data_IF_489822498579
#
_entry.id   IF_489822498579
#
_cell.length_a   1.000
_cell.length_b   1.000
_cell.length_c   1.000
_cell.angle_alpha   90.00
_cell.angle_beta   90.00
_cell.angle_gamma   90.00
#
_symmetry.space_group_name_H-M   'P 1'
#
loop_
_entity.id
_entity.type
_entity.pdbx_description
1 polymer ?
#
# COMPACT_ATOMS: atom_id res chain seq x y z
N UNK A 1 -8.70 15.74 10.73
CA UNK A 1 -7.15 15.09 10.29
C UNK A 1 -8.27 14.07 9.48
N UNK A 2 -7.86 13.97 7.95
CA UNK A 2 -8.15 12.90 6.78
C UNK A 2 -7.45 12.00 7.43
N UNK A 3 -7.46 10.94 7.64
CA UNK A 3 -7.00 9.81 7.79
C UNK A 3 -6.52 9.72 6.21
N UNK A 4 -4.95 9.55 5.94
CA UNK A 4 -4.48 9.21 4.91
C UNK A 4 -4.58 7.35 4.96
N UNK A 5 -5.48 6.76 4.71
CA UNK A 5 -5.52 5.38 4.59
C UNK A 5 -4.63 5.20 3.52
N UNK A 6 -2.95 4.29 3.49
CA UNK A 6 -1.98 4.28 2.53
C UNK A 6 -2.57 3.54 1.45
N UNK A 7 -2.30 4.30 0.61
CA UNK A 7 -3.18 3.17 -1.20
C UNK A 7 -1.62 2.40 -1.73
N UNK A 8 -1.89 2.20 -2.11
CA UNK A 8 -0.97 1.21 -3.31
C UNK A 8 0.04 1.67 -4.29
N UNK A 9 -0.55 3.21 -4.59
CA UNK A 9 0.06 3.73 -6.01
C UNK A 9 -0.70 5.27 -5.39
N UNK A 10 0.30 6.51 -5.95
CA UNK A 10 0.29 7.74 -5.58
C UNK A 10 -1.13 8.02 -6.18
N UNK A 11 -1.82 7.74 -6.59
CA UNK A 11 -3.52 7.95 -7.28
C UNK A 11 -4.44 6.76 -7.01
N UNK A 12 -5.09 7.44 -5.76
CA UNK A 12 -6.28 6.28 -4.96
C UNK A 12 -7.06 5.88 -6.30
N UNK A 13 -8.03 4.93 -6.26
CA UNK A 13 -9.25 4.64 -7.15
C UNK A 13 -10.57 5.93 -6.46
N UNK A 14 -11.57 6.05 -7.79
CA UNK A 14 -11.91 7.04 -6.77
C UNK A 14 -13.22 6.93 -5.85
N UNK A 15 -12.92 5.12 -5.18
CA UNK A 15 -13.95 4.57 -4.52
C UNK A 15 -15.05 4.64 -3.59
N UNK A 16 -14.03 6.04 -2.75
CA UNK A 16 -14.92 6.35 -1.55
C UNK A 16 -15.60 7.85 -1.73
N UNK A 17 -15.76 8.40 -3.24
CA UNK A 17 -15.88 9.58 -4.00
C UNK A 17 -17.18 9.13 -4.50
N UNK A 18 -17.50 7.79 -4.75
CA UNK A 18 -19.15 7.45 -6.18
C UNK A 18 -20.07 7.58 -5.55
N UNK A 19 -20.37 7.81 -4.44
CA UNK A 19 -21.68 8.34 -4.18
C UNK A 19 -21.91 9.19 -4.19
N UNK A 20 -21.64 10.31 -4.22
CA UNK A 20 -21.61 12.04 -4.52
C UNK A 20 -21.84 12.20 -6.23
N UNK A 21 -22.83 11.50 -6.79
CA UNK A 21 -23.85 12.47 -7.79
C UNK A 21 -23.53 12.34 -9.33
N UNK A 22 -22.39 10.93 -9.62
CA UNK A 22 -22.27 10.10 -10.46
C UNK A 22 -23.77 9.49 -10.93
N UNK A 23 -24.31 9.84 -11.96
CA UNK A 23 -25.60 9.34 -12.10
C UNK A 23 -24.93 7.83 -13.30
N UNK A 24 -24.49 6.76 -12.96
CA UNK A 24 -24.12 5.97 -13.34
C UNK A 24 -24.91 4.83 -13.69
N UNK A 25 -25.92 5.39 -15.12
CA UNK A 25 -26.87 4.12 -15.55
C UNK A 25 -26.69 3.81 -16.80
N UNK A 26 -26.06 4.88 -17.80
CA UNK A 26 -25.91 4.40 -18.89
C UNK A 26 -25.06 3.65 -19.55
N UNK A 27 -23.78 3.46 -18.76
CA UNK A 27 -22.61 2.76 -20.08
C UNK A 27 -21.87 1.37 -19.40
N UNK A 28 -22.25 1.09 -18.12
CA UNK A 28 -21.98 -0.13 -17.56
C UNK A 28 -22.63 -1.56 -18.45
N UNK A 29 -22.38 -1.46 -19.12
CA UNK A 29 -22.85 -2.83 -19.94
C UNK A 29 -22.48 -3.98 -19.45
N UNK A 30 -23.63 -4.49 -19.05
CA UNK A 30 -23.24 -6.14 -18.03
C UNK A 30 -22.27 -6.93 -17.75
N UNK A 31 -21.55 -6.18 -17.16
CA UNK A 31 -20.68 -7.15 -15.78
C UNK A 31 -21.81 -7.89 -15.11
N UNK A 32 -22.11 -9.40 -15.73
CA UNK A 32 -22.49 -10.24 -15.26
C UNK A 32 -22.34 -10.59 -13.82
N UNK A 33 -22.86 -9.73 -12.61
CA UNK A 33 -21.99 -9.61 -11.18
C UNK A 33 -22.80 -10.48 -10.53
N UNK A 34 -22.51 -11.60 -10.12
CA UNK A 34 -23.06 -12.28 -8.79
C UNK A 34 -23.19 -11.69 -7.16
N UNK A 35 -24.38 -11.27 -7.00
CA UNK A 35 -24.36 -10.75 -5.61
C UNK A 35 -24.24 -11.46 -4.74
N UNK A 36 -23.67 -12.77 -4.95
CA UNK A 36 -23.47 -13.97 -3.77
C UNK A 36 -21.61 -13.85 -4.07
N UNK A 37 -21.61 -13.86 -4.82
CA UNK A 37 -19.88 -13.78 -5.28
C UNK A 37 -19.29 -12.10 -4.88
N UNK A 38 -20.01 -11.40 -5.04
CA UNK A 38 -19.89 -9.82 -4.79
C UNK A 38 -19.85 -10.06 -2.53
N UNK A 39 -20.27 -10.55 -2.03
CA UNK A 39 -20.75 -10.92 -0.76
C UNK A 39 -19.47 -11.60 -0.14
N UNK A 40 -19.29 -12.74 -0.94
CA UNK A 40 -17.90 -13.19 -0.53
C UNK A 40 -16.58 -12.61 -0.96
N UNK A 41 -16.40 -11.71 -2.05
CA UNK A 41 -15.32 -11.05 -2.12
C UNK A 41 -15.33 -9.62 -0.85
N UNK A 42 -16.38 -9.08 -0.47
CA UNK A 42 -16.39 -8.22 0.63
C UNK A 42 -15.57 -8.91 2.13
N UNK A 43 -16.76 -10.08 2.16
CA UNK A 43 -15.84 -11.29 3.63
C UNK A 43 -14.48 -11.34 3.65
N UNK A 44 -13.68 -11.99 2.06
CA UNK A 44 -12.49 -12.09 2.10
C UNK A 44 -11.69 -10.69 2.20
N UNK A 45 -12.13 -9.36 1.94
CA UNK A 45 -11.30 -8.37 1.75
C UNK A 45 -11.49 -7.97 3.71
N UNK A 46 -12.64 -8.02 4.48
CA UNK A 46 -12.61 -8.03 5.90
C UNK A 46 -11.77 -9.31 6.47
N UNK A 47 -11.52 -10.44 5.80
CA UNK A 47 -10.84 -11.10 6.56
C UNK A 47 -9.39 -10.45 6.49
N UNK A 48 -8.89 -9.88 5.37
CA UNK A 48 -7.61 -9.67 5.09
C UNK A 48 -7.14 -7.98 5.63
N UNK A 49 -8.53 -7.08 5.87
CA UNK A 49 -8.06 -5.59 6.42
C UNK A 49 -9.87 -5.68 6.90
N UNK A 50 -9.96 -5.21 8.23
CA UNK A 50 -11.24 -5.35 9.08
C UNK A 50 -11.69 -3.91 8.69
N UNK A 51 -11.03 -3.19 8.51
CA UNK A 51 -11.07 -1.37 8.73
C UNK A 51 -11.51 -1.22 7.04
N UNK A 52 -11.66 -2.20 6.11
CA UNK A 52 -12.00 -2.00 4.34
C UNK A 52 -12.98 -1.07 4.47
N UNK A 53 -13.73 -0.27 3.56
CA UNK A 53 -14.94 -0.06 2.64
C UNK A 53 -15.44 -0.87 2.43
N UNK A 54 -16.62 -0.93 2.35
CA UNK A 54 -17.49 -1.90 2.40
C UNK A 54 -17.73 -2.27 0.92
N UNK A 55 -18.12 -3.24 -0.41
CA UNK A 55 -17.93 -3.62 -1.00
C UNK A 55 -19.62 -3.64 -1.65
N UNK A 56 -19.78 -2.95 -2.14
CA UNK A 56 -21.49 -3.80 -3.32
C UNK A 56 -21.41 -3.59 -4.66
N UNK A 57 -22.18 -4.07 -5.22
CA UNK A 57 -22.77 -4.16 -6.61
C UNK A 57 -22.60 -3.06 -7.57
N UNK A 58 -23.33 -2.03 -6.58
CA UNK A 58 -23.49 -0.62 -7.04
C UNK A 58 -22.14 0.14 -7.44
N UNK A 59 -21.19 0.03 -6.14
CA UNK A 59 -20.03 0.51 -6.55
C UNK A 59 -18.90 0.07 -7.51
N UNK A 60 -18.64 -1.42 -7.64
CA UNK A 60 -18.34 -2.00 -8.92
C UNK A 60 -18.72 -1.60 -9.88
N UNK A 61 -20.05 -1.46 -10.58
CA UNK A 61 -20.27 -1.09 -11.58
C UNK A 61 -19.74 0.58 -11.77
N UNK A 62 -20.06 1.43 -10.95
CA UNK A 62 -19.60 2.96 -10.94
C UNK A 62 -18.28 3.05 -10.92
N UNK A 63 -17.24 1.93 -10.34
CA UNK A 63 -15.57 1.78 -10.88
C UNK A 63 -15.63 1.22 -12.29
N UNK A 64 -16.69 0.44 -12.61
CA UNK A 64 -16.01 0.10 -13.80
C UNK A 64 -16.50 0.96 -14.84
N UNK A 65 -17.37 1.79 -14.96
CA UNK A 65 -18.01 2.61 -15.79
C UNK A 65 -16.83 3.88 -15.66
N UNK A 66 -16.46 4.29 -14.20
CA UNK A 66 -15.32 5.00 -14.63
C UNK A 66 -13.85 4.29 -15.23
N UNK A 67 -13.37 3.46 -14.99
CA UNK A 67 -12.31 2.71 -15.79
C UNK A 67 -12.80 2.68 -17.25
N UNK A 68 -13.80 2.30 -17.71
CA UNK A 68 -14.05 2.56 -19.25
C UNK A 68 -14.37 3.89 -19.81
N UNK A 69 -14.60 4.65 -18.93
CA UNK A 69 -14.49 6.20 -19.48
C UNK A 69 -12.77 6.71 -19.71
N UNK A 70 -12.15 6.29 -18.88
CA UNK A 70 -10.03 6.71 -19.21
C UNK A 70 -10.17 6.05 -20.55
N UNK A 71 -8.95 6.57 -21.46
CA UNK A 71 -8.35 6.42 -22.88
C UNK A 71 -7.59 5.25 -22.11
N UNK A 72 -7.49 4.13 -23.17
CA UNK A 72 -7.18 2.55 -23.01
C UNK A 72 -5.95 2.36 -22.53
N UNK A 73 -5.15 3.26 -22.61
CA UNK A 73 -3.65 3.63 -21.97
C UNK A 73 -3.42 3.90 -21.00
N UNK A 74 -4.64 4.85 -20.23
CA UNK A 74 -4.20 5.27 -18.50
C UNK A 74 -5.47 3.98 -17.99
N UNK A 75 -6.45 3.67 -18.48
CA UNK A 75 -6.92 2.16 -18.08
C UNK A 75 -5.79 1.48 -17.16
N UNK A 76 -5.11 0.69 -18.64
CA UNK A 76 -4.20 -0.18 -18.51
C UNK A 76 -3.39 0.34 -17.32
N UNK A 77 -2.43 1.22 -17.11
CA UNK A 77 -1.34 1.85 -16.42
C UNK A 77 -2.45 1.73 -15.12
N UNK A 78 -3.68 2.23 -14.70
CA UNK A 78 -4.34 1.79 -13.42
C UNK A 78 -3.79 0.72 -13.19
N UNK A 79 -4.39 -0.05 -13.79
CA UNK A 79 -4.63 -1.61 -13.49
C UNK A 79 -3.11 -2.08 -13.09
N UNK A 80 -1.80 -2.59 -14.17
CA UNK A 80 -0.65 -2.63 -14.07
C UNK A 80 0.05 -1.91 -12.41
N UNK A 81 0.01 -1.01 -12.47
CA UNK A 81 0.83 -0.11 -11.22
C UNK A 81 0.55 -0.94 -10.16
N UNK A 82 -0.91 -1.54 -10.06
CA UNK A 82 -1.43 -1.92 -8.61
C UNK A 82 -1.30 -3.31 -8.83
N UNK A 83 -1.14 -4.01 -10.13
CA UNK A 83 -0.95 -5.52 -9.86
C UNK A 83 1.22 -5.71 -9.74
N UNK A 84 1.69 -4.51 -9.36
CA UNK A 84 2.74 -4.33 -9.70
C UNK A 84 2.95 -4.16 -8.35
N UNK A 85 2.27 -4.07 -7.63
CA UNK A 85 2.59 -4.21 -5.87
C UNK A 85 2.08 -5.29 -5.43
N UNK A 86 0.92 -5.98 -6.04
CA UNK A 86 0.78 -7.58 -5.56
C UNK A 86 1.78 -8.38 -6.31
N UNK A 87 2.88 -8.42 -7.55
CA UNK A 87 4.13 -8.91 -7.62
C UNK A 87 4.80 -8.64 -6.46
N UNK A 88 5.22 -7.52 -5.83
CA UNK A 88 6.29 -6.93 -4.87
C UNK A 88 5.29 -7.83 -3.74
N UNK A 89 4.65 -7.76 -3.22
CA UNK A 89 4.03 -9.07 -1.81
C UNK A 89 4.24 -10.29 -2.36
N UNK A 90 4.33 -10.83 -3.15
CA UNK A 90 4.87 -12.29 -3.55
C UNK A 90 6.19 -12.35 -3.93
N UNK A 91 6.87 -11.34 -4.04
CA UNK A 91 8.30 -10.96 -3.82
C UNK A 91 8.71 -11.07 -2.67
N UNK A 92 7.99 -10.13 -1.40
CA UNK A 92 8.17 -10.33 0.04
C UNK A 92 7.93 -11.68 0.66
N UNK A 93 6.99 -12.50 0.35
CA UNK A 93 7.28 -13.70 0.66
C UNK A 93 7.29 -15.10 0.39
N UNK A 94 8.41 -14.82 -0.60
CA UNK A 94 8.94 -15.55 -1.42
C UNK A 94 10.90 -15.23 -0.78
N UNK A 95 11.39 -13.79 -0.26
CA UNK A 95 12.35 -14.08 0.00
C UNK A 95 12.89 -14.60 1.44
N UNK A 96 13.37 -14.77 1.46
CA UNK A 96 14.25 -16.43 2.89
C UNK A 96 14.87 -15.52 3.72
N UNK A 97 15.23 -14.22 3.38
CA UNK A 97 16.25 -13.44 3.94
C UNK A 97 15.22 -12.07 5.08
N UNK A 98 13.76 -12.48 4.54
CA UNK A 98 12.67 -11.22 5.20
C UNK A 98 11.77 -12.31 6.03
N UNK A 99 11.64 -12.13 7.58
CA UNK A 99 10.87 -12.40 8.16
C UNK A 99 9.73 -11.59 8.65
N UNK A 100 8.52 -12.03 7.89
CA UNK A 100 7.33 -11.07 8.16
C UNK A 100 6.50 -11.71 9.11
N UNK A 101 5.77 -11.43 9.80
CA UNK A 101 5.07 -11.71 10.75
C UNK A 101 3.76 -12.95 10.28
N UNK A 102 3.04 -13.64 10.95
CA UNK A 102 2.88 -15.01 10.65
C UNK A 102 1.07 -14.84 10.11
N UNK A 103 0.47 -13.48 10.83
CA UNK A 103 -0.88 -13.07 10.50
C UNK A 103 -0.39 -12.03 9.18
N UNK A 104 1.02 -11.28 8.94
CA UNK A 104 0.92 -10.82 7.65
C UNK A 104 0.86 -12.00 6.16
N UNK A 105 1.72 -12.80 6.26
CA UNK A 105 1.69 -14.33 5.46
C UNK A 105 0.54 -14.95 5.49
N UNK A 106 -0.16 -14.65 6.26
CA UNK A 106 -1.78 -15.43 6.22
C UNK A 106 -2.30 -14.37 5.27
N UNK A 107 -2.40 -13.23 5.29
CA UNK A 107 -3.11 -12.14 5.01
C UNK A 107 -2.37 -12.15 3.09
N UNK A 108 -1.43 -12.04 3.19
CA UNK A 108 -0.74 -12.14 1.92
C UNK A 108 -1.36 -13.09 0.81
N UNK A 109 -1.13 -14.43 1.66
CA UNK A 109 -1.19 -15.36 1.50
C UNK A 109 -3.17 -16.09 0.71
N UNK A 110 -3.44 -15.03 1.74
CA UNK A 110 -5.07 -15.06 1.07
C UNK A 110 -5.64 -14.09 0.17
N UNK A 111 -4.77 -12.69 -0.30
CA UNK A 111 -5.04 -11.96 -1.16
C UNK A 111 -4.29 -12.26 -2.76
N UNK A 112 -3.24 -13.21 -2.76
CA UNK A 112 -2.31 -13.72 -3.79
C UNK A 112 -3.54 -15.02 -4.23
N UNK A 113 -3.95 -15.68 -2.82
CA UNK A 113 -5.35 -17.05 -3.37
C UNK A 113 -6.21 -16.68 -4.01
N UNK A 114 -6.80 -15.41 -3.69
CA UNK A 114 -7.73 -14.80 -4.78
C UNK A 114 -7.51 -14.31 -5.85
N UNK A 115 -6.38 -13.57 -6.45
CA UNK A 115 -5.90 -13.39 -7.52
C UNK A 115 -5.42 -14.75 -8.59
N UNK A 116 -4.36 -15.78 -7.88
CA UNK A 116 -4.46 -16.56 -8.74
C UNK A 116 -6.18 -16.95 -9.49
N UNK A 117 -7.24 -17.25 -8.97
CA UNK A 117 -8.57 -17.72 -9.54
C UNK A 117 -8.67 -17.64 -10.70
N UNK A 118 -9.32 -18.68 -11.57
CA UNK A 118 -9.33 -18.51 -13.13
C UNK A 118 -11.34 -18.17 -13.59
N UNK A 119 -11.99 -18.28 -11.95
CA UNK A 119 -13.37 -17.65 -12.00
C UNK A 119 -13.68 -16.80 -10.40
N UNK A 120 -12.72 -15.63 -10.65
CA UNK A 120 -13.02 -14.64 -9.69
C UNK A 120 -14.35 -13.75 -10.15
N UNK A 121 -14.60 -12.56 -9.00
CA UNK A 121 -15.94 -11.55 -9.12
C UNK A 121 -16.05 -11.28 -10.61
N UNK A 122 -14.49 -11.04 -11.46
CA UNK A 122 -14.92 -10.53 -12.79
C UNK A 122 -13.78 -11.23 -13.53
N UNK A 123 -14.58 -11.92 -14.54
CA UNK A 123 -14.07 -13.09 -15.59
C UNK A 123 -12.88 -12.22 -16.29
N UNK A 124 -11.47 -12.88 -15.90
CA UNK A 124 -10.34 -12.46 -16.91
C UNK A 124 -9.95 -12.14 -18.29
N UNK A 125 -11.01 -12.83 -18.90
CA UNK A 125 -11.71 -12.56 -20.43
C UNK A 125 -12.26 -11.18 -20.95
N UNK A 126 -12.66 -10.63 -19.75
CA UNK A 126 -13.85 -9.51 -20.26
C UNK A 126 -12.37 -8.61 -20.33
N UNK A 127 -12.36 -7.52 -22.09
CA UNK A 127 -11.63 -6.48 -21.75
C UNK A 127 -11.34 -5.54 -20.90
N UNK A 128 -10.41 -4.75 -20.12
CA UNK A 128 -10.05 -4.05 -19.09
C UNK A 128 -11.18 -4.10 -18.04
N UNK A 129 -11.85 -4.90 -17.91
CA UNK A 129 -12.27 -5.18 -16.65
C UNK A 129 -12.17 -6.51 -15.73
N UNK A 130 -11.58 -7.37 -16.69
CA UNK A 130 -11.01 -9.09 -16.07
C UNK A 130 -10.15 -8.86 -14.72
N UNK A 131 -9.53 -7.88 -14.45
CA UNK A 131 -8.51 -7.56 -13.53
C UNK A 131 -9.16 -6.44 -12.33
N UNK A 132 -10.46 -5.64 -12.47
CA UNK A 132 -10.85 -4.86 -11.71
C UNK A 132 -10.88 -4.89 -10.17
N UNK A 133 -11.58 -6.53 -10.08
CA UNK A 133 -12.14 -6.98 -8.74
C UNK A 133 -10.28 -6.87 -8.17
N UNK A 134 -9.09 -7.74 -8.58
CA UNK A 134 -8.16 -7.75 -8.04
C UNK A 134 -7.43 -6.55 -7.77
N UNK A 135 -7.92 -5.73 -9.05
CA UNK A 135 -7.38 -4.04 -8.73
C UNK A 135 -7.91 -3.18 -7.15
N UNK A 136 -9.11 -3.25 -7.16
CA UNK A 136 -9.81 -3.20 -5.88
C UNK A 136 -9.67 -4.33 -4.67
N UNK A 137 -9.10 -5.30 -4.81
CA UNK A 137 -8.63 -5.77 -3.56
C UNK A 137 -7.62 -5.36 -2.74
N UNK A 138 -6.12 -5.44 -3.76
CA UNK A 138 -5.56 -4.58 -3.46
C UNK A 138 -5.52 -3.36 -2.87
N UNK A 139 -6.24 -2.59 -3.95
CA UNK A 139 -6.30 -1.17 -3.04
C UNK A 139 -6.71 -1.14 -2.07
N UNK A 140 -8.07 -1.39 -1.57
CA UNK A 140 -8.34 -1.88 -0.07
C UNK A 140 -8.17 -2.30 0.92
N UNK A 141 -7.31 -3.34 0.37
CA UNK A 141 -6.57 -3.77 1.48
C UNK A 141 -5.09 -3.51 1.92
N UNK A 142 -4.76 -2.43 0.76
CA UNK A 142 -3.43 -1.76 1.02
C UNK A 142 -2.76 -1.39 2.63
N UNK A 143 -3.51 -0.96 3.58
CA UNK A 143 -3.19 -0.52 4.79
C UNK A 143 -3.18 -1.51 5.17
N UNK A 144 -3.25 -2.91 5.20
CA UNK A 144 -3.10 -3.94 6.28
C UNK A 144 -1.39 -4.91 5.91
N UNK A 145 -0.84 -4.08 4.42
CA UNK A 145 0.35 -4.06 4.21
C UNK A 145 1.29 -3.16 3.99
N UNK A 146 1.23 -1.85 4.11
CA UNK A 146 1.78 -1.16 3.59
C UNK A 146 2.90 -0.46 4.25
N UNK A 147 3.15 -1.01 5.49
CA UNK A 147 4.08 -0.80 6.73
C UNK A 147 4.68 -1.86 6.56
N UNK A 148 4.61 -2.77 6.41
CA UNK A 148 5.39 -4.00 5.99
C UNK A 148 6.26 -3.77 4.47
N UNK A 149 5.47 -3.56 3.57
CA UNK A 149 5.77 -3.35 2.06
C UNK A 149 6.90 -2.27 1.94
N UNK A 150 6.55 -0.90 3.13
CA UNK A 150 7.58 -0.23 3.08
C UNK A 150 8.95 -0.87 3.55
N UNK A 151 8.64 -1.07 4.53
CA UNK A 151 10.25 -2.07 5.17
C UNK A 151 10.90 -2.78 4.38
N UNK A 152 10.36 -3.61 3.72
CA UNK A 152 10.57 -4.77 2.86
C UNK A 152 11.45 -3.97 1.59
N UNK A 153 11.00 -2.93 1.01
CA UNK A 153 11.75 -2.13 0.45
C UNK A 153 13.27 -1.12 0.66
N UNK A 154 12.94 -1.12 1.68
CA UNK A 154 14.14 -0.28 2.60
C UNK A 154 14.97 -1.43 2.81
N UNK A 155 14.51 -3.02 3.07
CA UNK A 155 15.40 -3.63 3.52
C UNK A 155 16.31 -4.08 1.92
N UNK A 156 15.10 -4.18 0.68
CA UNK A 156 15.94 -4.33 -0.39
C UNK A 156 17.38 -3.56 -0.82
N UNK A 157 17.00 -2.21 -0.55
CA UNK A 157 17.60 -0.76 -0.92
C UNK A 157 18.80 -0.97 -0.34
N UNK A 158 18.64 -1.40 0.92
CA UNK A 158 19.86 -1.65 2.02
C UNK A 158 20.54 -2.57 1.55
N UNK A 159 20.38 -3.80 1.32
CA UNK A 159 20.99 -5.27 1.03
C UNK A 159 21.56 -5.02 -0.49
N UNK A 160 20.96 -4.15 -1.43
CA UNK A 160 20.97 -4.05 -2.79
C UNK A 160 22.99 -2.79 -2.42
N UNK A 161 22.86 -1.85 -1.29
CA UNK A 161 24.25 -1.35 -1.22
C UNK A 161 25.30 -1.73 -0.40
N UNK A 162 24.54 -2.23 0.34
CA UNK A 162 25.52 -2.70 1.76
C UNK A 162 26.15 -4.00 1.90
N UNK A 163 25.84 -4.84 0.66
CA UNK A 163 26.08 -6.40 0.53
C UNK A 163 26.34 -6.87 1.91
N UNK A 164 24.99 -6.76 2.99
CA UNK A 164 25.58 -7.59 4.66
C UNK A 164 26.03 -8.84 4.45
N UNK A 165 27.01 -9.30 5.25
CA UNK A 165 27.59 -10.72 4.91
C UNK A 165 26.82 -11.97 6.39
N UNK A 166 26.81 -12.42 6.31
CA UNK A 166 26.27 -13.58 7.44
C UNK A 166 24.84 -14.61 7.00
N UNK A 167 24.23 -15.06 7.92
CA UNK A 167 23.18 -15.43 7.47
C UNK A 167 21.42 -14.55 7.62
N UNK A 168 20.39 -15.12 6.80
CA UNK A 168 19.37 -14.01 6.57
C UNK A 168 18.93 -13.17 8.28
N UNK A 169 19.06 -13.65 9.24
CA UNK A 169 18.83 -13.10 10.36
C UNK A 169 19.70 -12.04 10.37
N UNK A 170 21.05 -12.17 10.30
CA UNK A 170 22.31 -11.68 10.61
C UNK A 170 21.93 -10.38 9.73
N UNK A 171 21.84 -10.43 8.67
CA UNK A 171 21.22 -9.44 7.45
C UNK A 171 20.39 -8.61 7.87
N UNK A 172 19.21 -9.43 8.29
CA UNK A 172 17.96 -7.89 8.70
C UNK A 172 18.43 -7.68 10.13
N UNK A 173 19.25 -8.15 11.08
CA UNK A 173 19.49 -7.73 12.17
C UNK A 173 20.47 -6.25 12.10
N UNK A 174 21.34 -6.53 10.61
CA UNK A 174 22.50 -5.34 10.15
C UNK A 174 21.33 -3.85 9.89
N UNK A 175 20.50 -4.47 9.12
CA UNK A 175 19.77 -3.38 8.51
C UNK A 175 18.77 -2.25 9.44
N UNK A 176 17.93 -3.45 10.59
CA UNK A 176 17.63 -3.03 11.63
C UNK A 176 17.86 -1.97 12.63
N UNK A 177 19.51 -2.15 12.98
CA UNK A 177 20.38 -1.69 13.70
C UNK A 177 20.76 -0.25 13.05
N UNK A 178 20.99 -0.30 11.59
CA UNK A 178 21.88 0.97 10.77
C UNK A 178 20.13 1.84 10.90
N UNK A 179 18.90 1.22 10.75
CA UNK A 179 17.57 2.40 10.60
C UNK A 179 17.45 2.26 12.37
N UNK A 180 18.11 2.19 13.04
CA UNK A 180 17.97 2.43 15.03
C UNK A 180 19.01 3.53 14.87
N UNK A 181 19.98 3.51 14.27
CA UNK A 181 20.79 4.45 14.36
C UNK A 181 20.79 6.09 13.93
N UNK A 182 20.37 5.50 12.56
CA UNK A 182 19.93 6.92 11.87
C UNK A 182 18.21 7.58 12.62
N UNK A 183 17.28 7.04 13.32
CA UNK A 183 16.30 7.42 14.14
C UNK A 183 17.28 8.27 15.15
N UNK A 184 17.92 7.47 16.46
CA UNK A 184 18.75 8.16 16.92
C UNK A 184 19.46 9.09 16.66
N UNK A 185 19.97 8.98 15.55
CA UNK A 185 20.61 10.63 15.11
C UNK A 185 19.67 11.92 14.56
N UNK A 186 18.62 11.47 14.18
CA UNK A 186 17.24 12.42 13.94
C UNK A 186 16.99 12.87 15.34
N UNK A 187 16.54 11.93 16.47
CA UNK A 187 16.13 12.88 17.19
C UNK A 187 17.38 13.48 18.00
N UNK A 188 18.10 13.00 18.17
CA UNK A 188 19.33 13.87 18.85
C UNK A 188 19.25 15.19 17.96
N UNK A 189 19.47 15.41 16.36
CA UNK A 189 19.62 16.60 16.02
C UNK A 189 18.08 17.70 16.13
N UNK A 190 17.34 16.54 16.32
CA UNK A 190 15.60 17.81 16.68
C UNK A 190 15.97 17.58 18.15
N UNK A 191 16.57 17.29 18.91
CA UNK A 191 16.94 17.90 20.30
C UNK A 191 17.78 18.96 20.34
N UNK A 192 19.01 18.69 19.91
CA UNK A 192 19.84 19.57 19.24
C UNK A 192 19.41 21.12 19.00
N UNK A 193 18.83 21.10 18.14
CA UNK A 193 17.93 22.01 17.35
C UNK A 193 17.07 23.21 18.40
N UNK A 194 16.08 22.20 19.16
CA UNK A 194 15.49 23.23 20.44
C UNK A 194 16.00 23.45 21.29
N UNK A 195 17.61 22.91 21.91
CA UNK A 195 18.30 23.52 22.72
C UNK A 195 18.92 24.60 22.22
N UNK A 196 18.29 26.42 22.58
CA UNK A 196 19.17 27.01 22.34
C UNK A 196 20.91 27.19 22.36
N UNK A 197 21.87 27.49 21.89
CA UNK A 197 23.11 27.46 22.02
C UNK A 197 23.44 28.72 22.88
N UNK A 198 22.57 29.53 22.60
CA UNK A 198 22.65 31.21 23.52
C UNK A 198 21.85 31.06 24.81
N UNK A 199 22.30 30.81 25.82
CA UNK A 199 21.86 31.68 26.94
C UNK A 199 21.18 33.06 26.66
N UNK A 200 19.45 33.51 26.80
CA UNK A 200 19.05 34.61 26.64
C UNK A 200 19.74 35.72 27.37
N UNK A 201 20.35 35.31 28.49
CA UNK A 201 20.93 35.73 29.53
C UNK A 201 22.61 35.79 29.18
N UNK A 202 23.07 36.14 28.23
CA UNK A 202 24.41 37.20 28.06
C UNK A 202 24.59 38.28 28.74
N UNK A 203 25.51 38.66 29.41
CA UNK A 203 25.58 40.15 30.00
C UNK A 203 26.40 40.92 28.71
N UNK A 204 25.44 41.77 28.37
CA UNK A 204 25.78 42.85 27.47
C UNK A 204 26.54 43.38 26.95
N UNK A 205 28.30 43.05 27.49
CA UNK A 205 29.29 43.45 27.84
C UNK A 205 30.58 42.93 28.08
N UNK A 206 31.53 42.26 27.78
CA UNK A 206 32.76 41.67 28.10
C UNK A 206 33.85 41.46 27.08
N UNK A 207 33.74 42.32 25.77
CA UNK A 207 34.85 42.49 24.91
C UNK A 207 35.28 44.08 24.50
N UNK A 208 36.29 44.68 25.14
CA UNK A 208 36.77 45.73 25.09
C UNK A 208 38.55 45.51 24.62
N UNK A 209 38.81 45.26 23.29
CA UNK A 209 40.22 45.31 22.44
C UNK A 209 40.44 46.32 23.28
N UNK A 210 41.81 46.29 23.98
CA UNK A 210 42.71 47.59 24.17
C UNK A 210 43.51 47.87 23.02
#
# INVERSE_FOLDING_TARGET
MRMFHPTPTAQPLPFDHMYSGMGARETAAAIELNDAAVVQFDQLLHEIHADAPRVDTDRLEQLAAWLLKLPTQQAREVIESRLERVRELRTLLDDEDWDADEATHARIGKLLSYIDREDDLIADRIPVLGQLDDVLLIELAWPAFADEAEDYRDFIAYRDVNHPDGAADERRAAWVRERLDEVALWQHAMWVREQHYAPWNLPRGLFRVA
#
